data_IF_788567114819
#
_entry.id   IF_788567114819
#
_cell.length_a   1.000
_cell.length_b   1.000
_cell.length_c   1.000
_cell.angle_alpha   90.00
_cell.angle_beta   90.00
_cell.angle_gamma   90.00
#
_symmetry.space_group_name_H-M   'P 1'
#
loop_
_entity.id
_entity.type
_entity.pdbx_description
1 polymer ?
#
# COMPACT_ATOMS: atom_id res chain seq x y z
N UNK A 1 -8.58 -30.92 32.60
CA UNK A 1 -9.15 -29.35 31.58
C UNK A 1 -8.24 -29.39 30.81
N UNK A 2 -7.95 -29.47 29.79
CA UNK A 2 -6.71 -28.78 28.92
C UNK A 2 -7.16 -27.49 28.05
N UNK A 3 -7.04 -26.25 28.47
CA UNK A 3 -7.22 -25.44 27.86
C UNK A 3 -6.23 -25.37 26.80
N UNK A 4 -6.96 -25.11 25.55
CA UNK A 4 -6.03 -25.29 24.11
C UNK A 4 -5.42 -23.60 24.22
N UNK A 5 -4.24 -24.06 24.26
CA UNK A 5 -3.15 -22.47 24.10
C UNK A 5 -2.98 -21.80 22.85
N UNK A 6 -3.88 -22.18 21.88
CA UNK A 6 -3.99 -21.70 20.51
C UNK A 6 -4.90 -21.45 20.04
N UNK A 7 -5.87 -20.64 21.41
CA UNK A 7 -6.54 -19.46 20.98
C UNK A 7 -6.82 -18.04 20.32
N UNK A 8 -6.33 -17.80 18.78
CA UNK A 8 -6.00 -16.76 18.05
C UNK A 8 -7.22 -16.08 18.58
N UNK A 9 -7.09 -15.36 19.08
CA UNK A 9 -8.29 -13.94 19.61
C UNK A 9 -7.71 -12.83 18.90
N UNK A 10 -9.03 -12.48 18.24
CA UNK A 10 -8.50 -11.41 17.36
C UNK A 10 -8.86 -10.08 18.47
N UNK A 11 -8.02 -9.68 19.34
CA UNK A 11 -7.84 -8.73 20.12
C UNK A 11 -7.43 -7.46 20.04
N UNK A 12 -8.21 -6.46 20.28
CA UNK A 12 -7.77 -5.04 19.87
C UNK A 12 -6.92 -4.50 21.37
N UNK A 13 -5.70 -4.39 21.35
CA UNK A 13 -5.18 -3.39 22.41
C UNK A 13 -5.10 -1.86 22.47
N UNK A 14 -5.28 -1.10 23.49
CA UNK A 14 -4.76 0.36 23.21
C UNK A 14 -3.78 0.66 24.19
N UNK A 15 -2.23 0.57 23.45
CA UNK A 15 -0.85 1.10 23.99
C UNK A 15 -0.88 2.27 24.47
N UNK A 16 -0.09 2.67 25.38
CA UNK A 16 -0.09 3.80 26.50
C UNK A 16 1.62 4.57 25.68
N UNK A 17 1.48 5.37 24.17
CA UNK A 17 2.02 5.51 23.48
C UNK A 17 2.06 7.12 23.48
N UNK A 18 1.20 7.67 23.90
CA UNK A 18 0.82 9.05 24.12
C UNK A 18 0.11 9.30 22.63
N UNK A 19 -0.08 8.62 21.94
CA UNK A 19 -0.48 8.83 20.44
C UNK A 19 -2.44 9.01 21.06
N UNK A 20 -2.82 9.74 19.97
CA UNK A 20 -4.31 9.94 19.85
C UNK A 20 -4.50 9.22 19.11
N UNK A 21 -6.27 9.30 18.64
CA UNK A 21 -7.30 8.97 17.66
C UNK A 21 -6.30 7.51 16.82
N UNK A 22 -6.03 6.67 17.92
CA UNK A 22 -5.08 5.39 17.18
C UNK A 22 -6.64 4.74 16.34
N UNK A 23 -7.32 4.67 16.81
CA UNK A 23 -8.67 4.07 15.41
C UNK A 23 -8.83 4.44 14.57
N UNK A 24 -8.65 6.12 14.47
CA UNK A 24 -8.85 6.54 13.07
C UNK A 24 -7.28 6.71 12.38
N UNK A 25 -6.52 6.88 12.72
CA UNK A 25 -4.63 6.46 12.53
C UNK A 25 -4.53 5.06 11.89
N UNK A 26 -5.46 4.00 12.75
CA UNK A 26 -5.39 2.60 11.93
C UNK A 26 -6.41 2.08 10.52
N UNK A 27 -7.18 3.18 10.65
CA UNK A 27 -8.65 2.73 9.39
C UNK A 27 -7.81 3.39 8.78
N UNK A 28 -7.43 4.89 8.67
CA UNK A 28 -6.55 5.49 7.55
C UNK A 28 -5.11 4.70 6.73
N UNK A 29 -4.61 4.03 7.64
CA UNK A 29 -3.26 3.18 7.36
C UNK A 29 -4.19 2.00 6.36
N UNK A 30 -5.07 1.37 7.00
CA UNK A 30 -5.66 0.44 6.75
C UNK A 30 -6.17 0.42 4.89
N UNK A 31 -6.85 1.71 4.50
CA UNK A 31 -6.76 2.36 3.26
C UNK A 31 -5.29 1.94 2.36
N UNK A 32 -4.19 2.91 2.98
CA UNK A 32 -3.13 2.79 2.02
C UNK A 32 -2.56 1.48 2.18
N UNK A 33 -2.85 0.65 3.14
CA UNK A 33 -2.57 -0.74 2.87
C UNK A 33 -3.41 -1.42 1.61
N UNK A 34 -4.30 -1.54 1.15
CA UNK A 34 -5.57 -2.02 0.61
C UNK A 34 -5.44 -1.73 -0.33
N UNK A 35 -5.01 -0.19 -1.00
CA UNK A 35 -4.21 0.33 -1.70
C UNK A 35 -3.00 -0.27 -2.63
N UNK A 36 -2.00 -0.42 -1.75
CA UNK A 36 -0.97 -0.85 -1.98
C UNK A 36 -0.67 -2.13 -2.52
N UNK A 37 -1.99 -3.18 -1.90
CA UNK A 37 -2.38 -4.55 -1.98
C UNK A 37 -2.81 -4.62 -3.09
N UNK A 38 -4.08 -3.83 -4.20
CA UNK A 38 -4.56 -3.86 -5.01
C UNK A 38 -3.19 -3.39 -5.96
N UNK A 39 -2.08 -2.01 -6.15
CA UNK A 39 -1.55 -1.99 -6.61
C UNK A 39 -0.26 -3.08 -7.00
N UNK A 40 -0.10 -3.89 -5.46
CA UNK A 40 0.93 -4.82 -6.00
C UNK A 40 0.76 -5.99 -7.38
N UNK A 41 -0.67 -6.15 -6.77
CA UNK A 41 -1.18 -7.26 -7.86
C UNK A 41 -1.49 -6.51 -9.42
N UNK A 42 -1.73 -5.13 -9.86
CA UNK A 42 -1.74 -4.27 -10.47
C UNK A 42 -0.05 -4.30 -11.70
N UNK A 43 0.77 -4.06 -10.80
CA UNK A 43 1.91 -3.78 -10.75
C UNK A 43 2.08 -5.68 -11.61
N UNK A 44 2.02 -5.97 -10.77
CA UNK A 44 2.34 -8.08 -11.13
C UNK A 44 1.73 -8.34 -12.76
N UNK A 45 0.77 -7.93 -13.21
CA UNK A 45 -0.50 -8.17 -13.72
C UNK A 45 0.25 -7.44 -14.96
N UNK A 46 0.98 -5.93 -14.92
CA UNK A 46 1.70 -5.65 -15.78
C UNK A 46 3.09 -6.72 -16.12
N UNK A 47 3.68 -6.90 -15.25
CA UNK A 47 5.04 -7.62 -15.33
C UNK A 47 4.99 -8.67 -15.99
N UNK A 48 3.86 -9.81 -15.87
CA UNK A 48 3.25 -11.20 -16.73
C UNK A 48 3.15 -10.62 -17.83
N UNK A 49 2.27 -9.75 -18.15
CA UNK A 49 1.79 -9.42 -19.86
C UNK A 49 2.43 -8.43 -20.52
N UNK A 50 3.21 -7.59 -19.95
CA UNK A 50 3.76 -6.53 -20.82
C UNK A 50 4.83 -7.30 -21.86
N UNK A 51 4.81 -6.80 -23.41
CA UNK A 51 4.98 -7.54 -24.31
C UNK A 51 5.87 -5.96 -25.16
N UNK A 52 6.48 -6.84 -26.52
CA UNK A 52 6.95 -5.48 -27.35
C UNK A 52 8.12 -4.83 -26.53
N UNK A 53 8.93 -4.20 -27.50
CA UNK A 53 10.50 -3.61 -27.21
C UNK A 53 10.85 -2.93 -25.96
N UNK A 54 9.99 -2.49 -25.43
CA UNK A 54 10.31 -1.96 -23.81
C UNK A 54 10.39 -3.75 -22.90
N UNK A 55 10.25 -4.64 -23.38
CA UNK A 55 9.79 -5.44 -22.82
C UNK A 55 10.35 -5.67 -21.65
N UNK A 56 11.64 -5.78 -21.88
CA UNK A 56 12.88 -6.27 -20.47
C UNK A 56 12.98 -4.89 -19.56
N UNK A 57 12.76 -3.64 -19.73
CA UNK A 57 12.92 -2.91 -19.10
C UNK A 57 11.48 -2.66 -18.01
N UNK A 58 10.71 -2.58 -18.64
CA UNK A 58 9.39 -2.84 -17.90
C UNK A 58 8.99 -4.27 -17.32
N UNK A 59 9.39 -4.95 -17.42
CA UNK A 59 9.22 -6.39 -16.74
C UNK A 59 10.27 -5.95 -15.56
N UNK A 60 11.79 -6.15 -15.55
CA UNK A 60 12.53 -5.50 -14.73
C UNK A 60 11.85 -4.78 -13.72
N UNK A 61 11.78 -3.28 -14.36
CA UNK A 61 11.35 -2.74 -13.36
C UNK A 61 10.03 -2.61 -12.21
N UNK A 62 9.03 -3.57 -13.35
CA UNK A 62 8.00 -3.82 -11.96
C UNK A 62 8.12 -4.92 -11.45
N UNK A 63 9.44 -5.77 -11.77
CA UNK A 63 9.76 -6.83 -10.08
C UNK A 63 10.21 -6.23 -9.28
N UNK A 64 10.98 -4.54 -9.46
CA UNK A 64 11.70 -4.29 -7.93
C UNK A 64 10.59 -3.86 -7.78
N UNK A 65 9.67 -2.77 -8.33
CA UNK A 65 8.51 -2.56 -7.75
C UNK A 65 7.48 -3.44 -6.63
N UNK A 66 6.94 -4.44 -7.27
CA UNK A 66 6.38 -4.86 -6.83
C UNK A 66 6.81 -5.74 -5.61
N UNK A 67 8.27 -6.20 -5.37
CA UNK A 67 8.92 -6.62 -4.56
C UNK A 67 9.13 -5.66 -3.46
N UNK A 68 9.34 -4.55 -3.98
CA UNK A 68 8.90 -3.15 -2.41
C UNK A 68 7.84 -3.32 -1.44
N UNK A 69 6.68 -3.27 -2.93
CA UNK A 69 5.11 -3.08 -2.24
C UNK A 69 5.07 -4.31 -1.64
N UNK A 70 5.65 -5.58 -1.47
CA UNK A 70 4.88 -6.77 -0.57
C UNK A 70 5.75 -6.58 0.61
N UNK A 71 6.92 -6.32 0.42
CA UNK A 71 7.64 -5.46 1.96
C UNK A 71 6.87 -4.33 3.02
N UNK A 72 6.63 -3.66 1.84
CA UNK A 72 5.91 -2.23 2.27
C UNK A 72 4.42 -2.52 2.96
N UNK A 73 3.51 -3.36 2.69
CA UNK A 73 2.27 -3.68 3.00
C UNK A 73 2.11 -4.66 4.37
N UNK A 74 3.83 -5.10 4.40
CA UNK A 74 3.71 -5.84 5.71
C UNK A 74 4.07 -4.99 6.44
N UNK A 75 4.81 -4.00 6.64
CA UNK A 75 5.72 -2.60 7.34
C UNK A 75 3.95 -1.95 8.18
N UNK A 76 3.41 -1.45 6.72
CA UNK A 76 2.00 -1.33 7.28
C UNK A 76 1.32 -1.65 8.12
N UNK A 77 0.94 -3.16 7.64
CA UNK A 77 0.16 -4.32 8.78
C UNK A 77 1.17 -4.06 10.09
N UNK A 78 1.77 -4.37 10.29
CA UNK A 78 2.79 -4.49 11.57
C UNK A 78 2.43 -3.14 11.90
N UNK A 79 1.91 -2.07 11.44
CA UNK A 79 2.18 -0.34 12.35
C UNK A 79 0.98 -0.67 12.97
N UNK A 80 -0.56 -1.25 12.10
CA UNK A 80 -1.85 -1.20 12.11
C UNK A 80 -1.61 -2.24 13.65
N UNK A 81 -1.01 -2.91 13.51
CA UNK A 81 -0.96 -3.83 14.85
C UNK A 81 -0.17 -3.30 16.21
N UNK A 82 1.12 -2.49 15.77
CA UNK A 82 1.59 -1.58 16.90
C UNK A 82 0.55 -0.64 17.62
N UNK A 83 -0.29 -0.08 16.70
CA UNK A 83 -1.44 1.00 16.96
C UNK A 83 -2.25 0.09 17.91
N UNK A 84 -2.27 -1.05 18.07
CA UNK A 84 -3.39 -1.99 18.62
C UNK A 84 -4.27 -2.19 17.95
N UNK A 85 -4.53 -2.20 17.07
CA UNK A 85 -5.78 -2.69 15.88
C UNK A 85 -5.30 -3.77 15.13
N UNK A 86 -6.31 -4.13 14.33
CA UNK A 86 -6.49 -5.69 13.69
C UNK A 86 -5.75 -4.92 12.23
N UNK A 87 -4.94 -5.47 11.47
CA UNK A 87 -4.80 -5.16 9.93
C UNK A 87 -5.84 -5.73 9.29
N UNK A 88 -6.07 -4.90 8.33
CA UNK A 88 -6.95 -6.26 7.13
C UNK A 88 -6.97 -7.57 6.97
N UNK A 89 -8.38 -8.31 6.86
CA UNK A 89 -7.89 -10.13 7.03
C UNK A 89 -8.73 -10.64 6.24
N UNK A 90 -8.79 -10.06 4.88
CA UNK A 90 -9.79 -10.29 3.36
C UNK A 90 -9.22 -9.59 2.02
N UNK A 91 -9.19 -10.19 0.92
CA UNK A 91 -9.36 -9.53 0.18
C UNK A 91 -10.24 -8.46 -0.32
N UNK A 92 -11.58 -9.18 0.19
CA UNK A 92 -12.65 -8.56 -0.42
C UNK A 92 -13.19 -7.39 0.73
N UNK A 93 -12.55 -7.48 1.77
CA UNK A 93 -12.44 -6.21 2.54
C UNK A 93 -11.47 -5.12 2.22
N UNK A 94 -10.25 -5.48 1.75
CA UNK A 94 -9.21 -4.83 0.87
C UNK A 94 -9.81 -4.06 0.00
N UNK A 95 -10.53 -4.59 -1.23
CA UNK A 95 -11.08 -4.08 -2.33
C UNK A 95 -12.11 -2.80 -2.06
N UNK A 96 -13.07 -3.07 -0.82
CA UNK A 96 -14.27 -2.50 -0.26
C UNK A 96 -13.43 -1.04 0.22
N UNK A 97 -12.57 -1.21 1.07
CA UNK A 97 -11.77 -0.30 1.43
C UNK A 97 -10.95 0.90 0.48
N UNK A 98 -10.44 0.15 -0.59
CA UNK A 98 -9.58 0.88 -2.12
C UNK A 98 -9.53 1.58 -2.78
N UNK A 99 -9.23 2.90 -2.52
CA UNK A 99 -9.60 3.61 -3.85
C UNK A 99 -8.87 3.44 -5.09
N UNK A 100 -8.05 2.65 -5.36
CA UNK A 100 -7.60 1.90 -6.36
C UNK A 100 -9.24 1.54 -7.36
N UNK A 101 -8.84 0.85 -8.38
CA UNK A 101 -10.02 0.32 -8.99
C UNK A 101 -8.98 -0.84 -9.81
N UNK A 102 -9.65 -2.18 -9.70
CA UNK A 102 -9.13 -3.28 -10.84
C UNK A 102 -9.71 -3.09 -12.09
N UNK A 103 -8.59 -3.10 -12.77
CA UNK A 103 -9.11 -3.79 -14.59
C UNK A 103 -9.32 -4.63 -15.23
N UNK A 104 -10.06 -6.01 -15.89
CA UNK A 104 -9.89 -6.37 -16.33
C UNK A 104 -9.19 -6.53 -18.00
N UNK A 105 -8.91 -5.30 -18.10
CA UNK A 105 -8.47 -5.07 -19.71
C UNK A 105 -6.87 -4.18 -19.25
N UNK A 106 -5.83 -4.50 -19.59
CA UNK A 106 -4.54 -3.88 -19.58
C UNK A 106 -4.42 -2.96 -20.47
N UNK A 107 -5.21 -2.95 -22.12
CA UNK A 107 -4.40 -2.17 -22.95
C UNK A 107 -3.15 -2.54 -23.39
N UNK A 108 -2.47 -1.72 -23.95
CA UNK A 108 -1.32 -1.66 -24.92
C UNK A 108 -0.29 -1.31 -23.41
N UNK A 109 1.51 -1.62 -23.93
CA UNK A 109 2.51 -0.84 -22.92
C UNK A 109 2.46 0.23 -21.69
N UNK A 110 2.23 1.38 -23.21
CA UNK A 110 1.65 2.69 -22.95
C UNK A 110 0.50 2.77 -21.84
N UNK A 111 -0.61 2.25 -22.23
CA UNK A 111 -1.64 2.12 -21.36
C UNK A 111 -1.15 1.51 -19.79
N UNK A 112 -0.46 0.36 -19.69
CA UNK A 112 -0.35 -0.30 -18.53
C UNK A 112 0.42 0.92 -17.73
N UNK A 113 1.62 1.25 -17.90
CA UNK A 113 2.50 2.15 -17.66
C UNK A 113 1.58 3.49 -17.03
N UNK A 114 1.02 4.17 -17.80
CA UNK A 114 0.02 5.54 -17.40
C UNK A 114 -1.01 5.35 -16.36
N UNK A 115 -1.37 3.51 -16.52
CA UNK A 115 -2.45 3.57 -15.32
C UNK A 115 -1.49 3.31 -13.98
N UNK A 116 -0.61 2.46 -13.87
CA UNK A 116 0.17 2.28 -12.83
C UNK A 116 1.31 3.59 -12.17
N UNK A 117 1.63 5.24 -13.40
CA UNK A 117 1.55 6.38 -12.93
C UNK A 117 0.32 6.89 -12.14
N UNK A 118 -0.98 6.71 -12.55
CA UNK A 118 -1.96 7.56 -11.82
C UNK A 118 -2.25 6.72 -10.37
N UNK A 119 -1.92 5.62 -10.31
CA UNK A 119 -2.13 4.24 -9.01
C UNK A 119 -1.17 4.84 -8.44
N UNK A 120 0.26 5.31 -8.28
CA UNK A 120 1.69 5.43 -7.58
C UNK A 120 1.34 7.06 -7.27
N UNK A 121 0.47 7.90 -7.76
CA UNK A 121 0.08 9.48 -7.36
C UNK A 121 -1.41 9.22 -6.60
N UNK A 122 -1.89 8.11 -6.75
CA UNK A 122 -3.01 7.96 -5.87
C UNK A 122 -2.62 8.26 -4.85
N UNK A 123 -1.78 7.19 -4.01
CA UNK A 123 -1.18 6.57 -3.34
C UNK A 123 -0.37 7.70 -2.53
N UNK A 124 0.28 8.55 -3.25
CA UNK A 124 1.34 9.67 -2.90
C UNK A 124 0.38 11.12 -1.97
N UNK A 125 -0.99 11.06 -2.65
CA UNK A 125 -2.08 11.57 -2.10
C UNK A 125 -2.26 11.20 -0.78
N UNK A 126 -2.87 9.51 -0.98
CA UNK A 126 -3.32 9.17 0.51
C UNK A 126 -2.35 9.00 1.43
N UNK A 127 -0.92 8.84 0.82
CA UNK A 127 -0.21 8.50 1.98
C UNK A 127 0.18 10.12 3.00
N UNK A 128 -0.02 11.58 2.03
CA UNK A 128 0.06 12.81 2.78
C UNK A 128 -1.07 13.19 3.47
N UNK A 129 -2.29 12.69 3.24
CA UNK A 129 -3.37 12.62 4.28
C UNK A 129 -3.29 11.84 5.54
N UNK A 130 -2.35 10.63 5.27
CA UNK A 130 -2.93 9.91 6.73
C UNK A 130 -1.00 10.38 7.25
N UNK A 131 -0.65 11.10 6.36
CA UNK A 131 1.03 11.37 7.32
C UNK A 131 0.26 13.23 7.95
N UNK A 132 -0.32 13.61 7.45
CA UNK A 132 -1.13 15.08 8.25
C UNK A 132 -1.68 14.58 9.80
N UNK A 133 -2.86 13.39 9.35
CA UNK A 133 -3.50 13.18 10.38
C UNK A 133 -2.75 12.75 11.23
N UNK A 134 -1.65 11.59 11.24
CA UNK A 134 -0.80 11.19 12.31
C UNK A 134 0.51 12.76 12.72
N UNK A 135 0.65 13.80 12.45
CA UNK A 135 1.00 14.87 12.71
C UNK A 135 0.20 15.26 13.87
N UNK A 136 -1.20 15.57 13.47
CA UNK A 136 -1.72 16.60 14.39
C UNK A 136 -2.39 15.48 15.46
N UNK A 137 -1.72 14.15 15.59
CA UNK A 137 -2.67 13.21 16.77
C UNK A 137 -1.23 12.67 18.04
N UNK A 138 -0.05 13.57 17.06
CA UNK A 138 1.07 12.71 18.14
C UNK A 138 1.56 11.53 17.60
N UNK A 139 1.69 10.67 16.57
CA UNK A 139 1.81 9.53 15.89
C UNK A 139 3.36 10.11 14.71
N UNK A 140 4.00 10.51 15.39
CA UNK A 140 5.17 10.38 14.56
C UNK A 140 5.74 9.88 13.76
N UNK A 141 5.50 8.29 14.28
CA UNK A 141 6.38 6.87 13.53
C UNK A 141 5.26 6.41 12.58
N UNK A 142 4.04 6.97 12.52
CA UNK A 142 3.28 6.53 10.93
C UNK A 142 3.35 8.11 10.36
N UNK A 143 3.73 9.43 10.56
CA UNK A 143 3.92 10.65 9.48
C UNK A 143 5.52 10.21 9.50
N UNK A 144 6.40 9.61 9.88
CA UNK A 144 7.61 9.08 9.41
C UNK A 144 7.49 7.89 7.92
N UNK A 145 6.29 6.87 8.30
CA UNK A 145 6.19 5.53 7.24
C UNK A 145 5.91 6.72 6.27
N UNK A 146 4.69 7.09 6.40
CA UNK A 146 4.00 7.75 5.26
C UNK A 146 4.94 8.97 4.25
N UNK A 147 5.52 9.60 4.94
CA UNK A 147 6.66 10.30 4.37
C UNK A 147 7.95 9.15 3.53
N UNK A 148 8.45 8.41 3.62
CA UNK A 148 9.04 7.65 3.47
C UNK A 148 8.05 6.91 1.91
N UNK A 149 6.60 6.48 2.58
CA UNK A 149 6.20 5.84 1.41
C UNK A 149 5.91 6.83 0.38
N UNK A 150 5.26 8.05 0.66
CA UNK A 150 5.18 9.09 -0.42
C UNK A 150 6.43 9.56 -1.47
N UNK A 151 7.74 9.36 -0.75
CA UNK A 151 9.03 9.39 -1.50
C UNK A 151 9.87 8.19 -2.68
N UNK A 152 9.14 6.80 -1.93
CA UNK A 152 9.04 5.56 -2.77
C UNK A 152 8.31 5.90 -4.32
N UNK A 153 6.58 6.06 -3.85
CA UNK A 153 5.99 6.19 -4.77
C UNK A 153 5.71 7.59 -5.91
N UNK A 154 6.24 8.38 -5.35
CA UNK A 154 7.05 9.61 -6.14
C UNK A 154 8.32 8.71 -7.28
N UNK A 155 8.75 8.23 -7.18
CA UNK A 155 10.34 7.87 -7.57
C UNK A 155 9.40 7.07 -9.22
N UNK A 156 8.72 5.86 -8.29
CA UNK A 156 8.10 4.79 -8.93
C UNK A 156 7.15 5.56 -10.30
N UNK A 157 6.88 6.36 -9.72
CA UNK A 157 5.70 7.34 -10.91
C UNK A 157 7.01 8.07 -11.76
N UNK A 158 7.93 8.77 -11.47
CA UNK A 158 8.64 9.37 -12.30
C UNK A 158 9.19 8.46 -13.22
N UNK A 159 9.67 7.39 -12.92
CA UNK A 159 10.52 6.13 -13.67
C UNK A 159 9.59 5.64 -14.47
N UNK A 160 7.81 5.06 -14.23
CA UNK A 160 7.22 4.76 -15.01
C UNK A 160 6.71 5.75 -16.26
N UNK A 161 6.59 6.86 -15.76
CA UNK A 161 6.37 8.48 -17.04
C UNK A 161 7.74 8.45 -17.67
N UNK A 162 8.58 8.30 -17.13
CA UNK A 162 10.11 8.68 -18.27
C UNK A 162 9.77 7.28 -19.32
N UNK A 163 9.26 5.89 -19.03
CA UNK A 163 9.28 5.26 -20.33
C UNK A 163 7.79 5.13 -20.94
N UNK A 164 6.97 6.03 -20.48
CA UNK A 164 5.66 6.17 -21.26
C UNK A 164 5.91 7.30 -22.08
N UNK A 165 7.01 8.18 -22.26
CA UNK A 165 7.46 8.81 -23.33
C UNK A 165 6.39 9.99 -23.13
#
# INVERSE_FOLDING_TARGET
>A
MTQSVLTATAQTETPETGVNEIGQIADALAGVLSDSQLLLVKTQAVHWNVSGPMFHSIHSLTEEQYTELFQAIDELAERIRALGQLAPISMAGMLSQSALKESDDLGDAQAMLTALVADHEALVRQARDVATLAAEHRDGATEDLMNARMAVHEKAAWMLRAMAG
#
